data_IF_839719964164
#
_entry.id   IF_839719964164
#
_cell.length_a   1.000
_cell.length_b   1.000
_cell.length_c   1.000
_cell.angle_alpha   90.00
_cell.angle_beta   90.00
_cell.angle_gamma   90.00
#
_symmetry.space_group_name_H-M   'P 1'
#
loop_
_entity.id
_entity.type
_entity.pdbx_description
1 polymer ?
#
# COMPACT_ATOMS: atom_id res chain seq x y z
N UNK A 1 22.46 1.78 2.99
CA UNK A 1 20.98 1.04 2.48
C UNK A 1 20.69 0.03 3.30
N UNK A 2 21.82 -0.98 3.08
CA UNK A 2 21.60 -1.93 4.23
C UNK A 2 20.88 -2.09 5.27
N UNK A 3 21.66 -0.63 5.76
CA UNK A 3 20.82 -1.11 7.58
C UNK A 3 19.87 -0.28 7.15
N UNK A 4 19.06 0.48 6.92
CA UNK A 4 17.97 0.48 7.03
C UNK A 4 17.43 -0.34 6.53
N UNK A 5 17.43 -1.79 5.82
CA UNK A 5 16.42 -2.83 5.44
C UNK A 5 16.94 -3.40 6.63
N UNK A 6 17.71 -3.44 7.07
CA UNK A 6 18.36 -4.47 8.56
C UNK A 6 16.84 -4.18 9.33
N UNK A 7 17.20 -2.59 9.57
CA UNK A 7 16.29 -1.95 10.27
C UNK A 7 14.31 -2.61 9.98
N UNK A 8 14.45 -2.58 8.87
CA UNK A 8 12.78 -3.24 8.40
C UNK A 8 12.16 -4.50 8.79
N UNK A 9 13.29 -5.35 8.89
CA UNK A 9 13.52 -6.67 9.25
C UNK A 9 13.39 -7.56 10.56
N UNK A 10 14.08 -5.94 11.27
CA UNK A 10 13.58 -6.38 12.46
C UNK A 10 12.10 -6.09 13.41
N UNK A 11 11.21 -4.87 12.46
CA UNK A 11 10.04 -4.41 12.80
C UNK A 11 9.37 -5.32 11.70
N UNK A 12 9.27 -6.32 10.76
CA UNK A 12 8.56 -6.77 10.06
C UNK A 12 9.26 -8.15 9.99
N UNK A 13 8.46 -9.24 9.76
CA UNK A 13 8.98 -10.59 8.97
C UNK A 13 9.46 -10.37 7.75
N UNK A 14 10.73 -11.18 7.30
CA UNK A 14 11.65 -10.90 6.69
C UNK A 14 11.00 -11.55 5.61
N UNK A 15 9.97 -12.71 5.12
CA UNK A 15 8.95 -12.56 3.87
C UNK A 15 8.02 -11.42 3.76
N UNK A 16 7.67 -10.39 4.35
CA UNK A 16 7.09 -9.39 4.15
C UNK A 16 7.89 -8.08 3.46
N UNK A 17 9.45 -7.73 3.81
CA UNK A 17 10.33 -6.68 3.15
C UNK A 17 10.39 -6.90 1.45
N UNK A 18 10.83 -8.17 1.48
CA UNK A 18 11.51 -9.08 0.21
C UNK A 18 9.95 -9.20 -0.60
N UNK A 19 9.20 -9.71 -0.03
CA UNK A 19 7.90 -9.39 -1.03
C UNK A 19 7.15 -7.97 -1.15
N UNK A 20 7.55 -6.98 -0.56
CA UNK A 20 7.35 -5.46 -0.89
C UNK A 20 7.88 -5.38 -1.68
N UNK A 21 9.54 -5.61 -1.77
CA UNK A 21 10.17 -5.10 -2.68
C UNK A 21 10.23 -5.77 -3.88
N UNK A 22 9.69 -6.95 -3.91
CA UNK A 22 9.61 -7.77 -5.54
C UNK A 22 7.90 -6.58 -6.47
N UNK A 23 7.51 -6.48 -5.49
CA UNK A 23 6.28 -5.58 -5.86
C UNK A 23 6.20 -4.29 -6.61
N UNK A 24 7.76 -3.49 -5.90
CA UNK A 24 8.12 -2.40 -6.06
C UNK A 24 8.86 -2.75 -7.47
N UNK A 25 9.76 -3.34 -7.81
CA UNK A 25 10.59 -3.81 -8.61
C UNK A 25 9.57 -4.18 -10.24
N UNK A 26 8.39 -4.70 -9.94
CA UNK A 26 7.59 -5.03 -10.88
C UNK A 26 6.97 -3.91 -11.12
N UNK A 27 7.07 -2.91 -10.83
CA UNK A 27 6.29 -1.41 -11.37
C UNK A 27 5.07 -1.42 -10.66
N UNK A 28 4.39 -2.58 -9.84
CA UNK A 28 2.69 -3.00 -9.58
C UNK A 28 2.13 -1.91 -8.96
N UNK A 29 3.11 -0.73 -8.12
CA UNK A 29 2.42 0.29 -7.40
C UNK A 29 1.82 1.51 -8.20
N UNK A 30 0.59 1.78 -8.40
CA UNK A 30 -0.06 2.61 -9.16
C UNK A 30 -0.63 3.94 -8.09
N UNK A 31 0.04 5.07 -8.73
CA UNK A 31 -0.53 6.37 -7.34
C UNK A 31 -1.18 6.86 -8.60
N UNK A 32 -2.45 7.42 -8.28
CA UNK A 32 -3.42 8.32 -8.94
C UNK A 32 -3.74 9.34 -7.97
N UNK A 33 -3.58 10.45 -9.06
CA UNK A 33 -3.60 11.97 -8.53
C UNK A 33 -4.66 12.31 -9.09
N UNK A 34 -5.49 12.91 -7.96
CA UNK A 34 -7.20 13.63 -8.23
C UNK A 34 -6.24 15.01 -8.57
N UNK A 35 -7.35 15.89 -9.38
CA UNK A 35 -7.29 17.25 -9.70
C UNK A 35 -7.34 17.76 -8.21
N UNK A 36 -7.85 17.84 -6.96
CA UNK A 36 -7.60 18.16 -6.19
C UNK A 36 -6.50 17.76 -5.00
N UNK A 37 -5.53 17.51 -5.60
CA UNK A 37 -4.77 16.93 -4.19
C UNK A 37 -4.71 15.67 -3.48
N UNK A 38 -5.64 15.16 -4.09
CA UNK A 38 -5.53 13.43 -3.30
C UNK A 38 -4.95 12.48 -4.13
N UNK A 39 -4.19 11.85 -3.16
CA UNK A 39 -3.25 10.33 -3.99
C UNK A 39 -4.43 9.18 -3.19
N UNK A 40 -4.42 8.21 -4.33
CA UNK A 40 -5.17 6.94 -4.35
C UNK A 40 -4.18 6.28 -4.83
N UNK A 41 -3.63 4.80 -3.76
CA UNK A 41 -2.90 3.94 -4.38
C UNK A 41 -3.57 2.62 -4.47
N UNK A 42 -2.92 1.84 -4.84
CA UNK A 42 -3.29 0.61 -5.68
C UNK A 42 -2.64 0.19 -5.74
N UNK A 43 -1.88 -1.49 -5.35
CA UNK A 43 -1.08 -2.54 -5.37
C UNK A 43 -1.71 -3.78 -6.54
N UNK A 44 -0.91 -3.61 -7.55
CA UNK A 44 -1.59 -5.26 -8.48
C UNK A 44 -0.98 -6.08 -7.67
N UNK A 45 -1.68 -7.24 -6.90
CA UNK A 45 -0.98 -8.56 -6.06
C UNK A 45 -1.25 -9.25 -7.27
N UNK A 46 -0.95 -10.70 -7.26
CA UNK A 46 -0.76 -11.84 -8.04
C UNK A 46 -2.48 -12.44 -8.25
N UNK A 47 -3.27 -12.13 -7.06
CA UNK A 47 -4.50 -12.38 -7.34
C UNK A 47 -5.89 -11.44 -7.74
N UNK A 48 -5.37 -10.63 -6.66
CA UNK A 48 -6.18 -8.86 -7.09
C UNK A 48 -5.96 -7.48 -7.11
N UNK A 49 -5.95 -6.77 -7.54
CA UNK A 49 -5.82 -5.61 -6.81
C UNK A 49 -6.48 -4.65 -5.67
N UNK A 50 -5.28 -4.44 -4.81
CA UNK A 50 -5.76 -3.94 -3.54
C UNK A 50 -5.54 -2.33 -3.17
N UNK A 51 -6.95 -2.06 -2.83
CA UNK A 51 -6.67 -0.36 -2.31
C UNK A 51 -5.71 -0.24 -1.15
N UNK A 52 -5.05 0.61 -1.09
CA UNK A 52 -3.49 1.25 -0.43
C UNK A 52 -3.87 2.40 -0.10
N UNK A 53 -4.01 2.57 1.21
CA UNK A 53 -4.33 3.88 1.74
C UNK A 53 -2.71 4.14 2.83
N UNK A 54 -2.03 4.54 2.42
CA UNK A 54 -0.56 4.23 3.32
C UNK A 54 -0.56 5.27 4.64
N UNK A 55 -1.06 6.27 4.84
CA UNK A 55 -1.28 7.29 5.60
C UNK A 55 -2.96 7.95 5.46
N UNK A 56 -3.81 7.26 6.56
CA UNK A 56 -5.22 7.76 7.09
C UNK A 56 -4.53 9.07 8.12
N UNK A 57 -5.14 10.14 7.45
CA UNK A 57 -5.24 11.46 8.33
C UNK A 57 -5.58 11.35 9.52
N UNK A 58 -4.69 12.56 10.22
CA UNK A 58 -4.48 12.57 11.74
C UNK A 58 -5.76 12.32 12.75
N UNK A 59 -5.08 11.51 14.05
CA UNK A 59 -6.13 10.78 14.86
C UNK A 59 -6.64 9.74 14.86
N UNK A 60 -5.89 8.74 14.50
CA UNK A 60 -6.13 6.73 14.30
C UNK A 60 -5.13 6.28 15.04
N UNK A 61 -5.16 5.46 15.74
CA UNK A 61 -4.16 4.28 16.38
C UNK A 61 -3.61 3.33 15.00
N UNK A 62 -4.87 3.29 13.76
CA UNK A 62 -3.98 2.87 12.69
C UNK A 62 -4.24 4.26 11.70
N UNK A 63 -2.66 3.32 11.35
CA UNK A 63 -2.17 4.86 10.44
C UNK A 63 -1.89 4.50 8.93
N UNK A 64 -2.52 3.55 8.57
CA UNK A 64 -2.12 2.81 7.62
C UNK A 64 -3.77 1.45 7.02
N UNK A 65 -4.45 1.56 5.81
CA UNK A 65 -4.89 0.49 5.79
C UNK A 65 -4.99 0.20 4.12
N UNK A 66 -5.64 -1.12 3.91
CA UNK A 66 -5.38 -2.44 2.93
C UNK A 66 -6.20 -3.24 2.56
N UNK A 67 -6.81 -3.08 1.42
CA UNK A 67 -8.12 -4.13 1.47
C UNK A 67 -7.03 -6.16 1.14
N UNK A 68 -6.50 -5.76 1.59
CA UNK A 68 -5.94 -7.46 1.08
C UNK A 68 -6.16 -8.22 2.26
N UNK A 69 -6.11 -9.40 2.33
CA UNK A 69 -7.13 -10.39 3.56
C UNK A 69 -5.82 -10.52 4.51
N UNK A 70 -4.57 -10.28 3.88
CA UNK A 70 -3.37 -10.42 5.41
C UNK A 70 -3.47 -9.63 6.14
N UNK A 71 -3.74 -8.06 5.40
CA UNK A 71 -4.10 -6.93 6.70
C UNK A 71 -5.52 -6.68 7.24
N UNK A 72 -6.19 -7.56 6.94
CA UNK A 72 -7.83 -7.57 7.88
C UNK A 72 -7.09 -8.84 8.67
N UNK A 73 -6.39 -9.92 8.63
CA UNK A 73 -6.05 -11.17 9.67
C UNK A 73 -4.94 -10.67 10.30
N UNK A 74 -3.84 -10.07 9.87
CA UNK A 74 -2.54 -10.21 10.80
C UNK A 74 -2.23 -8.51 11.32
N UNK A 75 -3.01 -7.85 10.98
CA UNK A 75 -2.52 -6.16 11.13
C UNK A 75 -4.05 -5.55 12.27
N UNK A 76 -5.01 -6.08 11.59
CA UNK A 76 -6.48 -5.94 12.38
C UNK A 76 -6.88 -6.72 13.48
N UNK A 77 -7.08 -8.25 12.99
CA UNK A 77 -7.03 -9.34 13.99
C UNK A 77 -6.85 -9.53 14.73
N UNK A 78 -5.25 -9.85 14.34
CA UNK A 78 -4.08 -10.89 15.45
C UNK A 78 -3.30 -9.91 15.71
N UNK A 79 -2.93 -8.74 15.50
CA UNK A 79 -1.71 -7.43 15.85
C UNK A 79 -0.53 -8.20 15.78
N UNK A 80 -0.33 -8.95 14.82
CA UNK A 80 0.87 -9.87 14.68
C UNK A 80 2.08 -9.26 13.46
N UNK A 81 1.43 -8.06 12.80
CA UNK A 81 2.34 -7.29 11.55
C UNK A 81 1.63 -5.78 11.27
N UNK A 82 2.40 -4.87 11.82
CA UNK A 82 2.66 -3.64 11.54
C UNK A 82 1.85 -2.86 10.66
N UNK A 83 2.16 -3.78 9.61
CA UNK A 83 1.30 -3.57 7.67
C UNK A 83 1.61 -4.86 7.28
N UNK A 84 0.70 -4.77 5.61
CA UNK A 84 0.88 -5.69 4.92
C UNK A 84 1.94 -5.40 4.04
N UNK A 85 2.47 -6.21 3.40
CA UNK A 85 3.52 -6.01 2.05
C UNK A 85 2.70 -5.25 1.21
N UNK A 86 1.87 -4.74 0.76
CA UNK A 86 1.10 -3.80 -0.49
C UNK A 86 1.98 -2.46 0.44
N UNK A 87 0.95 -2.50 1.45
CA UNK A 87 1.13 -1.03 2.29
C UNK A 87 2.52 -0.82 2.07
N UNK A 88 3.66 -1.44 2.71
CA UNK A 88 5.22 -1.46 2.58
C UNK A 88 5.39 -1.02 1.67
N UNK A 89 4.92 -1.79 0.30
CA UNK A 89 5.47 -1.56 -1.40
C UNK A 89 4.79 -0.52 -1.38
N UNK A 90 3.86 0.29 -0.95
CA UNK A 90 3.55 1.68 -1.57
C UNK A 90 4.37 2.61 -0.62
N UNK A 91 4.44 2.20 0.54
CA UNK A 91 5.38 3.35 0.62
C UNK A 91 6.99 3.36 0.18
N UNK A 92 7.38 2.23 0.40
CA UNK A 92 8.94 2.37 -0.49
C UNK A 92 9.07 2.86 -1.79
N UNK A 93 7.65 2.62 -2.87
CA UNK A 93 7.61 2.59 -4.38
C UNK A 93 7.82 4.70 -3.94
N UNK A 94 6.89 5.07 -3.21
CA UNK A 94 6.76 6.80 -2.70
C UNK A 94 8.27 7.19 -2.68
N UNK A 95 8.58 6.77 -1.79
CA UNK A 95 9.65 6.90 -0.94
C UNK A 95 11.54 7.12 -2.40
N UNK A 96 11.01 5.53 -3.03
CA UNK A 96 11.79 5.63 -4.20
C UNK A 96 11.49 6.24 -5.53
N UNK A 97 10.69 7.04 -5.52
CA UNK A 97 10.04 8.00 -6.70
C UNK A 97 9.94 6.81 -7.81
N UNK A 98 9.13 5.32 -7.49
CA UNK A 98 8.86 4.23 -8.72
C UNK A 98 7.45 3.52 -8.55
N UNK A 99 6.76 4.96 -7.59
CA UNK A 99 4.90 4.67 -8.50
C UNK A 99 4.68 5.21 -10.01
N UNK A 100 3.88 4.33 -10.28
CA UNK A 100 3.23 4.76 -11.55
C UNK A 100 2.42 5.62 -11.36
N UNK A 101 2.65 6.62 -11.91
CA UNK A 101 1.51 7.88 -11.39
C UNK A 101 0.90 8.20 -12.95
N UNK A 102 -0.75 8.50 -12.76
CA UNK A 102 -1.89 8.34 -13.29
C UNK A 102 -2.49 9.67 -12.97
N UNK A 103 -2.87 10.79 -13.77
CA UNK A 103 -3.89 11.43 -13.28
C UNK A 103 -4.81 10.77 -13.74
N UNK A 104 -6.33 11.12 -12.82
CA UNK A 104 -7.64 10.49 -12.67
C UNK A 104 -8.40 11.47 -12.61
N UNK A 105 -9.92 11.54 -13.40
CA UNK A 105 -10.98 12.20 -13.42
C UNK A 105 -11.76 12.13 -12.11
N UNK A 106 -12.53 12.62 -11.47
CA UNK A 106 -13.49 12.45 -10.19
C UNK A 106 -14.59 11.12 -10.43
N UNK A 107 -14.74 11.38 -11.50
CA UNK A 107 -15.75 10.11 -11.83
C UNK A 107 -14.92 9.07 -12.04
N UNK A 108 -13.95 8.60 -12.38
CA UNK A 108 -12.64 7.68 -12.83
C UNK A 108 -12.52 7.28 -11.68
N UNK A 109 -12.21 8.04 -10.43
CA UNK A 109 -11.66 7.48 -8.79
C UNK A 109 -12.98 6.65 -8.25
N UNK A 110 -14.20 7.52 -8.55
CA UNK A 110 -15.74 7.10 -7.59
C UNK A 110 -15.90 5.40 -8.60
N UNK A 111 -15.58 4.80 -9.53
CA UNK A 111 -15.72 3.84 -10.22
C UNK A 111 -14.57 2.73 -9.05
N UNK A 112 -13.40 3.34 -9.69
CA UNK A 112 -12.67 2.45 -8.55
C UNK A 112 -12.94 2.12 -7.20
N UNK A 113 -13.30 3.34 -6.55
CA UNK A 113 -13.28 3.29 -4.71
C UNK A 113 -14.89 2.25 -4.79
N UNK A 114 -15.76 1.84 -6.11
CA UNK A 114 -16.71 1.85 -5.64
C UNK A 114 -16.71 0.53 -6.01
N UNK A 115 -15.84 -0.08 -6.82
CA UNK A 115 -15.84 -1.69 -7.33
C UNK A 115 -15.17 -2.40 -6.00
N UNK A 116 -14.54 -1.89 -4.78
CA UNK A 116 -14.23 -2.39 -4.24
C UNK A 116 -15.68 -3.02 -3.04
N UNK A 117 -16.66 -1.98 -3.32
CA UNK A 117 -18.04 -1.89 -2.24
C UNK A 117 -19.17 -3.18 -2.97
N UNK A 118 -19.28 -3.98 -2.33
CA UNK A 118 -20.57 -5.28 -2.48
C UNK A 118 -21.60 -4.36 -2.70
#
# INVERSE_FOLDING_TARGET
>A
VDESVEMLHALLPDGTVVAALDLVDRDSVLKYKTSWGRCHYEVLGSTSTYSVFPRLGYSATISSYCTCPAFAFAVLTSDSHLMCKHVLAACLAEQLSRCVERPIGDQDLLLRLTAHIP
#
